data_IF_759405050220
#
_entry.id   IF_759405050220
#
_cell.length_a   1.000
_cell.length_b   1.000
_cell.length_c   1.000
_cell.angle_alpha   90.00
_cell.angle_beta   90.00
_cell.angle_gamma   90.00
#
_symmetry.space_group_name_H-M   'P 1'
#
loop_
_entity.id
_entity.type
_entity.pdbx_description
1 polymer ?
#
# COMPACT_ATOMS: atom_id res chain seq x y z
N UNK A 1 -8.85 -5.49 11.24
CA UNK A 1 -7.36 -5.48 11.11
C UNK A 1 -7.52 -6.80 9.92
N UNK A 2 -6.72 -6.12 8.48
CA UNK A 2 -6.60 -6.94 7.34
C UNK A 2 -5.50 -7.70 7.06
N UNK A 3 -5.38 -9.13 7.33
CA UNK A 3 -4.16 -9.76 6.71
C UNK A 3 -3.06 -10.61 7.50
N UNK A 4 -3.62 -10.17 8.88
CA UNK A 4 -2.90 -11.31 9.91
C UNK A 4 -3.86 -12.16 10.71
N UNK A 5 -3.27 -13.32 11.17
CA UNK A 5 -3.72 -14.86 11.26
C UNK A 5 -4.76 -14.35 13.11
N UNK A 6 -6.14 -14.54 12.36
CA UNK A 6 -6.81 -14.20 13.91
C UNK A 6 -8.04 -15.53 13.70
N UNK A 7 -8.78 -14.92 14.69
CA UNK A 7 -10.34 -16.19 15.48
C UNK A 7 -10.52 -16.83 14.34
N UNK A 8 -11.04 -16.03 13.03
CA UNK A 8 -11.89 -16.57 12.20
C UNK A 8 -10.79 -17.40 11.02
N UNK A 9 -9.78 -17.32 11.41
CA UNK A 9 -8.39 -17.89 10.05
C UNK A 9 -8.51 -19.26 11.00
N UNK A 10 -8.17 -19.14 12.32
CA UNK A 10 -7.78 -20.19 13.33
C UNK A 10 -8.72 -21.05 13.24
N UNK A 11 -10.16 -21.18 13.57
CA UNK A 11 -11.55 -21.87 13.53
C UNK A 11 -11.61 -22.06 12.26
N UNK A 12 -12.28 -20.65 11.48
CA UNK A 12 -13.35 -20.69 10.27
C UNK A 12 -12.42 -20.96 8.91
N UNK A 13 -11.99 -20.36 8.65
CA UNK A 13 -10.54 -20.99 7.08
C UNK A 13 -10.20 -22.29 7.55
N UNK A 14 -9.65 -22.93 8.36
CA UNK A 14 -8.81 -23.70 8.86
C UNK A 14 -10.01 -24.78 8.28
N UNK A 15 -11.29 -25.41 8.93
CA UNK A 15 -12.08 -25.81 8.87
C UNK A 15 -12.55 -25.83 7.15
N UNK A 16 -12.48 -24.45 6.47
CA UNK A 16 -13.03 -24.53 5.48
C UNK A 16 -12.02 -25.26 4.35
N UNK A 17 -11.06 -24.76 4.24
CA UNK A 17 -9.94 -25.30 3.63
C UNK A 17 -10.19 -27.12 3.94
N UNK A 18 -10.18 -27.65 5.07
CA UNK A 18 -10.51 -29.20 5.11
C UNK A 18 -11.36 -29.60 4.44
N UNK A 19 -12.55 -29.33 4.77
CA UNK A 19 -13.69 -29.61 3.66
C UNK A 19 -13.56 -29.33 2.23
N UNK A 20 -12.75 -28.20 1.70
CA UNK A 20 -12.59 -28.45 0.80
C UNK A 20 -11.42 -29.31 -0.08
N UNK A 21 -10.46 -29.47 0.67
CA UNK A 21 -9.48 -30.39 0.76
C UNK A 21 -10.14 -31.85 0.37
N UNK A 22 -11.58 -31.79 1.35
CA UNK A 22 -12.14 -33.37 0.92
C UNK A 22 -13.32 -33.94 0.10
N UNK A 23 -13.38 -32.13 -0.46
CA UNK A 23 -14.56 -32.06 -1.71
C UNK A 23 -13.70 -31.94 -2.55
N UNK A 24 -12.55 -31.69 -2.97
CA UNK A 24 -11.58 -31.65 -3.78
C UNK A 24 -11.18 -32.75 -4.36
N UNK A 25 -10.49 -33.70 -3.65
CA UNK A 25 -10.36 -35.17 -3.06
C UNK A 25 -11.37 -36.24 -4.24
N UNK A 26 -12.72 -35.97 -3.80
CA UNK A 26 -13.64 -36.25 -3.99
C UNK A 26 -14.27 -36.53 -5.59
N UNK A 27 -13.97 -34.95 -6.13
CA UNK A 27 -14.26 -34.53 -7.63
C UNK A 27 -13.05 -34.63 -8.21
N UNK A 28 -11.93 -35.28 -7.92
CA UNK A 28 -10.98 -35.44 -8.57
C UNK A 28 -10.71 -36.92 -8.75
N UNK A 29 -11.57 -38.03 -7.76
CA UNK A 29 -11.93 -39.30 -8.17
C UNK A 29 -13.14 -39.51 -9.13
N UNK A 30 -13.94 -38.70 -9.04
CA UNK A 30 -15.13 -39.02 -9.59
C UNK A 30 -14.98 -38.28 -11.62
N UNK A 31 -13.61 -37.44 -11.51
CA UNK A 31 -13.30 -36.83 -12.90
C UNK A 31 -12.50 -38.13 -13.52
N UNK A 32 -12.31 -38.45 -12.88
CA UNK A 32 -11.09 -39.58 -12.76
C UNK A 32 -11.94 -40.91 -13.98
N UNK A 33 -13.09 -41.31 -12.54
CA UNK A 33 -14.26 -42.50 -13.23
C UNK A 33 -15.17 -42.14 -14.25
N UNK A 34 -14.78 -40.42 -14.45
CA UNK A 34 -15.70 -39.98 -15.73
C UNK A 34 -14.79 -39.94 -17.22
N UNK A 35 -14.04 -40.04 -16.72
CA UNK A 35 -12.95 -39.91 -17.67
C UNK A 35 -12.84 -41.23 -18.69
N UNK A 36 -12.80 -42.37 -17.66
CA UNK A 36 -12.93 -44.00 -17.96
C UNK A 36 -14.04 -44.26 -19.33
N UNK A 37 -15.22 -43.37 -18.46
CA UNK A 37 -16.37 -43.74 -19.23
C UNK A 37 -16.82 -42.78 -20.27
N UNK A 38 -15.79 -41.89 -21.02
CA UNK A 38 -16.06 -40.67 -22.10
C UNK A 38 -17.06 -39.69 -22.16
N UNK A 39 -17.54 -40.04 -20.87
CA UNK A 39 -18.83 -38.39 -20.66
C UNK A 39 -18.06 -37.57 -20.17
N UNK A 40 -18.63 -35.93 -20.87
CA UNK A 40 -18.51 -35.13 -20.75
C UNK A 40 -19.39 -34.35 -19.53
N UNK A 41 -20.18 -34.86 -19.41
CA UNK A 41 -21.54 -33.83 -18.61
C UNK A 41 -20.97 -34.34 -17.13
N UNK A 42 -21.10 -35.12 -16.58
CA UNK A 42 -20.38 -35.45 -15.17
C UNK A 42 -19.29 -34.57 -14.51
N UNK A 43 -18.55 -34.61 -15.80
CA UNK A 43 -16.51 -34.05 -15.56
C UNK A 43 -17.26 -32.51 -15.58
N UNK A 44 -18.04 -32.03 -16.17
CA UNK A 44 -18.26 -30.69 -15.88
C UNK A 44 -19.23 -30.45 -14.77
N UNK A 45 -20.35 -31.16 -14.27
CA UNK A 45 -21.46 -31.01 -12.72
C UNK A 45 -20.18 -31.12 -12.17
N UNK A 46 -19.45 -32.02 -11.65
CA UNK A 46 -18.47 -32.05 -10.24
C UNK A 46 -17.61 -31.10 -10.42
N UNK A 47 -16.60 -30.36 -11.29
CA UNK A 47 -16.37 -28.78 -11.51
C UNK A 47 -16.69 -27.82 -11.10
N UNK A 48 -18.12 -27.60 -11.64
CA UNK A 48 -19.04 -26.68 -11.33
C UNK A 48 -19.49 -26.65 -9.96
N UNK A 49 -20.06 -27.75 -9.22
CA UNK A 49 -19.48 -27.86 -7.71
C UNK A 49 -18.61 -27.67 -7.03
N UNK A 50 -16.91 -27.87 -7.46
CA UNK A 50 -16.17 -27.52 -6.87
C UNK A 50 -16.08 -26.00 -6.90
N UNK A 51 -16.11 -25.20 -7.71
CA UNK A 51 -15.70 -23.90 -8.17
C UNK A 51 -17.42 -23.42 -7.13
N UNK A 52 -18.30 -24.13 -7.02
CA UNK A 52 -19.67 -23.24 -6.20
C UNK A 52 -19.28 -23.19 -4.43
N UNK A 53 -19.01 -24.52 -4.16
CA UNK A 53 -18.85 -25.54 -2.91
C UNK A 53 -17.29 -24.53 -2.42
N UNK A 54 -16.41 -24.19 -3.01
CA UNK A 54 -15.08 -23.28 -2.90
C UNK A 54 -15.42 -22.21 -2.55
N UNK A 55 -16.33 -21.38 -3.36
CA UNK A 55 -16.98 -19.79 -2.86
C UNK A 55 -17.63 -19.84 -1.82
N UNK A 56 -18.28 -20.39 -1.48
CA UNK A 56 -19.63 -20.84 -0.43
C UNK A 56 -18.41 -21.35 0.77
N UNK A 57 -17.57 -22.26 0.76
CA UNK A 57 -17.29 -22.82 2.29
C UNK A 57 -15.80 -21.90 2.30
N UNK A 58 -15.03 -21.66 1.23
CA UNK A 58 -13.68 -20.43 1.34
C UNK A 58 -13.95 -19.14 1.72
N UNK A 59 -15.39 -18.89 0.95
CA UNK A 59 -15.08 -17.00 1.12
C UNK A 59 -16.43 -16.56 2.22
N UNK A 60 -17.52 -17.22 1.57
CA UNK A 60 -18.87 -16.92 2.27
C UNK A 60 -18.80 -17.46 4.03
N UNK A 61 -18.65 -19.10 4.05
CA UNK A 61 -18.79 -19.08 5.56
C UNK A 61 -17.83 -18.27 6.77
N UNK A 62 -16.29 -18.18 6.14
CA UNK A 62 -15.56 -17.18 6.94
C UNK A 62 -15.63 -15.99 7.40
N UNK A 63 -16.23 -15.27 5.95
CA UNK A 63 -16.81 -13.80 6.26
C UNK A 63 -18.00 -13.74 6.88
N UNK A 64 -19.02 -14.56 7.15
CA UNK A 64 -19.89 -14.79 8.05
C UNK A 64 -19.62 -14.73 9.18
N UNK A 65 -19.13 -15.65 9.72
CA UNK A 65 -18.40 -15.92 11.13
C UNK A 65 -17.36 -14.29 11.07
N UNK A 66 -16.85 -14.29 10.62
CA UNK A 66 -15.85 -12.67 10.89
C UNK A 66 -17.45 -11.43 11.59
N UNK A 67 -17.93 -11.40 10.65
CA UNK A 67 -18.92 -10.47 10.57
C UNK A 67 -19.89 -10.38 11.97
N UNK A 68 -20.24 -11.72 12.15
CA UNK A 68 -21.48 -11.67 13.26
C UNK A 68 -20.70 -12.19 14.47
N UNK A 69 -19.83 -13.09 14.97
CA UNK A 69 -18.69 -13.39 15.60
C UNK A 69 -17.85 -12.63 16.32
N UNK A 70 -17.16 -12.09 15.15
CA UNK A 70 -15.68 -11.72 15.75
C UNK A 70 -16.09 -9.67 15.48
N UNK A 71 -16.34 -9.52 15.25
CA UNK A 71 -16.78 -8.17 14.66
C UNK A 71 -17.39 -7.64 15.79
N UNK A 72 -18.47 -7.81 16.40
CA UNK A 72 -19.19 -7.25 17.49
C UNK A 72 -18.41 -7.35 18.74
N UNK A 73 -17.42 -7.63 18.98
CA UNK A 73 -16.31 -7.54 20.27
C UNK A 73 -15.08 -8.37 19.96
N UNK A 74 -14.42 -7.38 18.77
CA UNK A 74 -12.94 -7.94 18.03
C UNK A 74 -12.16 -8.09 19.03
N UNK A 75 -12.21 -6.84 19.93
CA UNK A 75 -10.73 -6.17 20.62
C UNK A 75 -11.00 -7.89 21.85
N UNK A 76 -11.48 -8.50 22.43
CA UNK A 76 -11.59 -9.88 23.47
C UNK A 76 -11.25 -11.05 22.37
N UNK A 77 -12.34 -11.28 21.09
CA UNK A 77 -11.76 -12.02 20.38
C UNK A 77 -10.46 -12.28 19.49
N UNK A 78 -9.91 -11.35 19.31
CA UNK A 78 -8.66 -11.25 18.55
C UNK A 78 -7.51 -10.81 19.51
N UNK A 79 -7.34 -10.27 20.60
CA UNK A 79 -6.68 -9.86 21.04
C UNK A 79 -5.36 -11.15 21.94
N UNK A 80 -5.68 -12.30 21.76
CA UNK A 80 -4.73 -13.66 21.90
C UNK A 80 -3.89 -13.65 20.87
N UNK A 81 -4.82 -13.42 19.58
CA UNK A 81 -3.60 -13.64 18.47
C UNK A 81 -3.04 -12.72 18.35
N UNK A 82 -3.48 -11.53 18.07
CA UNK A 82 -2.34 -10.19 17.97
C UNK A 82 -1.59 -10.50 19.23
N UNK A 83 -1.47 -10.73 20.22
CA UNK A 83 -0.15 -10.76 21.16
C UNK A 83 0.27 -11.97 20.78
N UNK A 84 -0.03 -13.41 20.06
CA UNK A 84 0.84 -14.61 19.67
C UNK A 84 1.39 -13.96 17.92
N UNK A 85 1.28 -13.10 17.48
CA UNK A 85 1.26 -12.62 16.28
C UNK A 85 3.04 -11.83 16.58
N UNK A 86 2.64 -10.99 17.64
CA UNK A 86 3.43 -10.11 18.18
C UNK A 86 4.81 -10.71 18.75
N UNK A 87 4.51 -11.90 19.45
CA UNK A 87 5.35 -13.37 19.63
C UNK A 87 6.44 -13.63 18.61
N UNK A 88 5.56 -14.22 17.84
CA UNK A 88 6.38 -14.74 16.51
C UNK A 88 7.00 -13.30 15.67
N UNK A 89 6.39 -12.55 15.32
CA UNK A 89 6.76 -10.82 15.16
C UNK A 89 8.21 -10.97 15.69
N UNK A 90 8.73 -10.77 17.32
CA UNK A 90 9.71 -10.37 17.81
C UNK A 90 10.29 -11.82 17.77
N UNK A 91 9.91 -13.12 17.78
CA UNK A 91 11.01 -13.68 17.39
C UNK A 91 11.76 -14.22 16.41
N UNK A 92 11.24 -13.68 15.21
CA UNK A 92 11.25 -13.77 13.58
C UNK A 92 12.54 -13.01 13.44
N UNK A 93 11.93 -11.33 13.96
CA UNK A 93 13.15 -10.61 13.68
C UNK A 93 14.48 -10.56 15.20
N UNK A 94 14.06 -11.71 16.07
CA UNK A 94 15.23 -12.19 17.02
C UNK A 94 15.14 -10.45 17.74
N UNK A 95 13.91 -9.93 17.97
CA UNK A 95 13.99 -8.92 19.26
C UNK A 95 13.20 -9.69 20.90
N UNK A 96 13.51 -10.89 20.59
CA UNK A 96 12.81 -11.30 22.34
C UNK A 96 13.71 -10.77 23.12
N UNK A 97 14.76 -10.84 23.25
CA UNK A 97 16.09 -10.54 24.36
C UNK A 97 16.65 -9.17 24.07
N UNK A 98 15.55 -8.23 23.95
CA UNK A 98 15.67 -6.98 23.87
C UNK A 98 16.06 -5.96 25.12
N UNK A 99 17.33 -5.67 25.61
CA UNK A 99 17.44 -4.60 26.43
C UNK A 99 16.85 -3.21 26.26
N UNK A 100 15.69 -3.14 27.22
CA UNK A 100 14.99 -1.26 27.12
C UNK A 100 15.82 -0.61 27.95
N UNK A 101 17.03 0.49 26.93
CA UNK A 101 17.51 1.49 27.95
C UNK A 101 16.90 2.31 27.66
N UNK A 102 16.25 3.26 28.88
CA UNK A 102 15.96 4.85 28.73
C UNK A 102 17.36 5.84 28.26
N UNK A 103 16.91 6.49 27.04
CA UNK A 103 17.55 7.43 26.48
C UNK A 103 17.34 8.53 27.19
N UNK A 104 18.29 8.44 27.71
CA UNK A 104 18.60 9.97 29.08
C UNK A 104 19.26 11.38 27.93
N UNK A 105 17.79 11.99 27.96
CA UNK A 105 17.98 13.19 26.73
C UNK A 105 18.67 14.46 27.37
N UNK A 106 19.90 14.58 27.51
CA UNK A 106 20.43 16.04 28.11
C UNK A 106 20.25 16.74 26.87
N UNK A 107 19.48 18.03 27.12
CA UNK A 107 19.57 19.10 26.65
C UNK A 107 20.73 19.97 26.47
N UNK A 108 21.37 20.12 25.17
CA UNK A 108 22.39 20.91 24.99
C UNK A 108 22.52 22.43 25.24
N UNK A 109 23.58 22.88 25.49
CA UNK A 109 23.31 24.21 25.65
C UNK A 109 23.42 25.36 24.85
N UNK A 110 22.08 26.38 24.84
CA UNK A 110 21.50 27.18 24.48
C UNK A 110 22.37 27.32 22.93
N UNK A 111 21.78 26.81 21.64
CA UNK A 111 21.63 26.55 20.47
C UNK A 111 21.45 28.36 20.04
N UNK A 112 22.94 28.72 19.49
CA UNK A 112 23.00 29.70 18.68
C UNK A 112 21.71 29.60 17.63
N UNK A 113 20.70 29.91 17.32
CA UNK A 113 19.96 30.03 16.67
C UNK A 113 19.71 30.84 15.42
N UNK A 114 20.88 32.04 15.71
CA UNK A 114 21.13 32.56 14.76
C UNK A 114 22.51 32.56 14.14
N UNK A 115 23.82 31.89 14.44
CA UNK A 115 24.30 30.96 13.85
C UNK A 115 24.31 29.65 13.11
N UNK A 116 23.15 29.09 14.11
CA UNK A 116 22.67 27.95 13.09
C UNK A 116 21.67 28.32 11.70
N UNK A 117 20.96 29.26 11.67
CA UNK A 117 20.24 29.93 10.52
C UNK A 117 21.52 30.22 9.56
N UNK A 118 22.58 30.90 9.94
CA UNK A 118 23.37 31.41 9.07
C UNK A 118 23.78 30.17 8.03
N UNK A 119 23.83 29.30 8.59
CA UNK A 119 24.28 27.43 8.22
C UNK A 119 23.19 27.27 7.04
N UNK A 120 21.91 27.23 7.31
CA UNK A 120 21.51 26.65 6.34
C UNK A 120 20.60 28.38 5.39
N UNK A 121 21.14 29.38 5.39
CA UNK A 121 20.96 30.54 4.32
C UNK A 121 21.73 29.96 2.89
N UNK A 122 20.49 30.39 2.18
CA UNK A 122 21.03 30.12 0.48
C UNK A 122 20.57 28.53 0.40
N UNK A 123 19.55 27.55 1.40
CA UNK A 123 18.54 26.76 0.73
C UNK A 123 17.55 26.77 0.24
N UNK A 124 17.16 26.15 -0.82
CA UNK A 124 15.81 26.41 -1.40
C UNK A 124 14.88 25.96 -0.37
N UNK A 125 14.02 26.63 -0.16
CA UNK A 125 12.70 26.87 0.89
C UNK A 125 11.72 26.03 0.26
N UNK A 126 11.40 25.61 -1.01
CA UNK A 126 10.50 25.37 -1.54
C UNK A 126 10.90 24.23 -2.52
N UNK A 127 10.28 22.64 -2.27
CA UNK A 127 10.29 21.41 -3.15
C UNK A 127 9.88 21.90 -4.66
N UNK A 128 10.93 20.91 -5.36
CA UNK A 128 10.78 21.00 -6.48
C UNK A 128 9.45 21.00 -7.43
N UNK A 129 8.70 19.55 -6.36
CA UNK A 129 7.35 19.35 -6.99
C UNK A 129 6.27 20.46 -6.79
N UNK A 130 6.10 20.74 -5.77
CA UNK A 130 5.33 22.26 -5.15
C UNK A 130 5.42 23.45 -6.10
N UNK A 131 6.86 23.75 -6.44
CA UNK A 131 7.07 24.44 -7.34
C UNK A 131 6.13 24.21 -8.88
N UNK A 132 6.13 22.76 -9.18
CA UNK A 132 6.34 22.22 -10.69
C UNK A 132 4.59 22.87 -10.60
N UNK A 133 3.74 22.08 -9.42
CA UNK A 133 2.38 22.65 -9.34
C UNK A 133 1.54 23.80 -9.45
N UNK A 134 2.76 24.94 -8.72
CA UNK A 134 2.47 26.34 -8.46
C UNK A 134 2.19 26.41 -10.22
N UNK A 135 3.36 26.67 -10.61
CA UNK A 135 3.96 27.15 -12.30
C UNK A 135 3.04 26.51 -12.68
N UNK A 136 2.40 25.04 -13.09
CA UNK A 136 1.31 24.34 -14.16
C UNK A 136 -0.04 25.56 -13.82
N UNK A 137 -0.35 25.57 -12.15
CA UNK A 137 -1.57 26.17 -12.07
C UNK A 137 -1.53 27.56 -12.42
N UNK A 138 -0.59 28.83 -12.45
CA UNK A 138 -0.07 29.92 -12.36
C UNK A 138 -0.63 30.20 -14.54
N UNK A 139 0.59 29.35 -14.82
CA UNK A 139 0.54 28.69 -16.68
C UNK A 139 -1.09 28.35 -17.21
N UNK A 140 -2.16 27.65 -16.05
CA UNK A 140 -2.95 26.72 -16.82
C UNK A 140 -4.11 27.52 -17.82
N UNK A 141 -4.01 29.13 -17.97
CA UNK A 141 -5.09 29.40 -18.68
C UNK A 141 -4.33 29.37 -20.16
N UNK A 142 -3.19 29.26 -20.64
CA UNK A 142 -2.54 28.87 -21.86
C UNK A 142 -2.25 27.47 -21.94
N UNK A 143 -3.33 26.87 -22.66
CA UNK A 143 -3.68 25.19 -22.74
C UNK A 143 -2.19 24.90 -23.63
N UNK A 144 -1.41 25.19 -24.80
CA UNK A 144 -0.15 25.52 -25.16
C UNK A 144 1.03 25.69 -24.50
N UNK A 145 1.04 25.63 -23.41
CA UNK A 145 2.60 25.74 -22.26
C UNK A 145 2.28 24.70 -21.52
N UNK A 146 3.08 23.94 -20.90
CA UNK A 146 3.53 23.03 -20.07
C UNK A 146 5.14 23.48 -19.47
N UNK A 147 5.14 23.17 -18.32
CA UNK A 147 6.71 22.99 -17.60
C UNK A 147 6.32 21.03 -17.39
N UNK A 148 7.82 20.78 -17.73
CA UNK A 148 8.41 19.75 -17.52
C UNK A 148 9.13 19.24 -15.99
N UNK A 149 9.23 20.57 -15.73
CA UNK A 149 10.41 20.42 -14.36
C UNK A 149 10.78 21.60 -14.10
N UNK A 150 11.44 21.98 -12.68
CA UNK A 150 11.57 22.84 -11.50
C UNK A 150 12.89 23.04 -11.29
N UNK A 151 13.98 23.30 -11.41
CA UNK A 151 15.44 23.31 -11.07
C UNK A 151 15.65 24.74 -10.12
N UNK A 152 16.36 24.73 -9.04
CA UNK A 152 16.97 25.63 -8.36
C UNK A 152 18.31 25.79 -8.67
N UNK A 153 18.92 26.93 -9.01
CA UNK A 153 20.06 27.33 -9.33
C UNK A 153 20.65 28.42 -8.73
N UNK A 154 21.93 28.61 -8.66
CA UNK A 154 22.28 29.89 -7.61
C UNK A 154 23.28 31.23 -8.34
N UNK A 155 22.40 32.27 -8.37
CA UNK A 155 22.66 33.68 -8.88
C UNK A 155 23.91 34.33 -8.17
N UNK A 156 24.74 35.21 -8.59
CA UNK A 156 25.36 36.16 -7.87
C UNK A 156 24.31 37.31 -7.94
N UNK A 157 24.03 37.69 -6.45
CA UNK A 157 23.38 39.39 -5.78
C UNK A 157 24.47 40.20 -5.12
N UNK A 158 23.72 41.21 -4.85
CA UNK A 158 25.01 42.06 -3.96
C UNK A 158 25.42 41.82 -2.92
N UNK A 159 24.75 40.97 -1.98
CA UNK A 159 24.77 39.89 -0.97
C UNK A 159 25.41 38.82 -1.26
N UNK A 160 25.81 38.04 -2.25
CA UNK A 160 25.92 36.87 -2.18
C UNK A 160 25.19 35.51 -3.26
N UNK A 161 25.69 34.76 -3.06
CA UNK A 161 24.93 33.76 -4.15
C UNK A 161 23.27 33.51 -3.90
N UNK A 162 22.47 33.68 -4.50
CA UNK A 162 21.13 33.44 -4.00
C UNK A 162 21.07 32.39 -4.72
N UNK A 163 19.87 31.09 -4.44
CA UNK A 163 18.97 30.31 -5.07
C UNK A 163 18.15 30.87 -5.47
N UNK A 164 17.82 30.30 -6.92
CA UNK A 164 16.69 31.15 -7.76
C UNK A 164 16.15 29.58 -8.38
N UNK A 165 14.72 29.69 -7.99
CA UNK A 165 13.96 28.55 -9.03
C UNK A 165 13.89 29.25 -10.25
N UNK A 166 14.24 28.16 -11.60
CA UNK A 166 13.90 28.14 -12.63
C UNK A 166 13.03 26.50 -13.32
N UNK A 167 12.25 27.15 -14.42
CA UNK A 167 11.86 26.27 -15.01
C UNK A 167 11.38 26.63 -16.63
N UNK A 168 11.45 25.71 -17.36
CA UNK A 168 12.11 25.75 -18.64
C UNK A 168 9.90 25.43 -19.45
N UNK A 169 9.25 26.90 -19.66
CA UNK A 169 8.28 27.17 -20.39
C UNK A 169 8.24 26.26 -21.91
N UNK A 170 7.88 25.61 -21.81
CA UNK A 170 7.78 24.20 -22.97
C UNK A 170 6.57 24.69 -24.06
N UNK A 171 6.43 24.19 -25.03
CA UNK A 171 4.95 24.11 -25.54
C UNK A 171 4.28 22.73 -25.91
N UNK A 172 3.42 22.87 -25.96
CA UNK A 172 2.53 21.51 -25.95
C UNK A 172 1.39 21.49 -27.02
N UNK A 173 2.09 21.08 -28.52
CA UNK A 173 1.31 21.19 -29.52
C UNK A 173 -0.26 20.55 -29.16
N UNK A 174 -0.42 19.84 -28.57
CA UNK A 174 -1.79 19.56 -28.30
C UNK A 174 -2.55 20.49 -27.78
N UNK A 175 -2.32 21.26 -27.39
CA UNK A 175 -2.59 21.86 -26.25
C UNK A 175 -3.27 23.30 -27.04
N UNK A 176 -2.65 23.66 -28.17
CA UNK A 176 -2.93 24.83 -29.45
C UNK A 176 -4.30 24.31 -30.03
N UNK A 177 -5.29 25.03 -29.76
CA UNK A 177 -6.83 25.14 -30.40
C UNK A 177 -7.19 24.65 -31.69
N UNK A 178 -6.47 25.29 -32.29
CA UNK A 178 -6.05 25.68 -33.69
C UNK A 178 -4.64 25.27 -34.25
N UNK A 179 -4.21 24.11 -34.97
CA UNK A 179 -3.36 23.99 -35.83
C UNK A 179 -3.20 24.36 -36.71
N UNK A 180 -3.13 24.74 -36.95
CA UNK A 180 -3.13 25.80 -38.48
C UNK A 180 -2.04 26.70 -38.63
N UNK A 181 -1.16 26.62 -39.67
CA UNK A 181 -0.55 28.02 -39.78
C UNK A 181 -0.72 28.85 -40.60
N UNK A 182 -1.80 29.61 -40.48
CA UNK A 182 -2.91 30.90 -41.11
C UNK A 182 -2.60 31.78 -39.35
#
# INVERSE_FOLDING_TARGET
VQGIFGFTDAGARMLAYNVLAVLALAVSAAALWTGFKNRLLPLMVTFGLLIVGGLAVGQVYPSFVQRFRVEPNELERESEYILENMRFTKMGFDLTDLERREFDYERTPNVDWLAAAAQFEGLPIWSSQALLTTYRQLEARYPYYEFSGVTVDRYESLDGLVPVTLAVREVLPRGIQDQNWQ
#
